data_IF_585484792443
#
_entry.id   IF_585484792443
#
_cell.length_a   1.000
_cell.length_b   1.000
_cell.length_c   1.000
_cell.angle_alpha   90.00
_cell.angle_beta   90.00
_cell.angle_gamma   90.00
#
_symmetry.space_group_name_H-M   'P 1'
#
loop_
_entity.id
_entity.type
_entity.pdbx_description
1 polymer ?
#
# COMPACT_ATOMS: atom_id res chain seq x y z
N UNK A 1 -32.68 44.10 -34.39
CA UNK A 1 -33.30 44.02 -33.57
C UNK A 1 -33.37 42.90 -32.87
N UNK A 2 -32.64 42.18 -31.74
CA UNK A 2 -32.63 40.71 -30.81
C UNK A 2 -34.18 41.23 -30.29
N UNK A 3 -35.12 39.81 -30.65
CA UNK A 3 -36.17 39.96 -29.88
C UNK A 3 -36.36 39.41 -28.45
N UNK A 4 -37.14 40.18 -27.34
CA UNK A 4 -37.08 39.57 -25.93
C UNK A 4 -36.75 38.76 -26.12
N UNK A 5 -37.49 37.19 -26.49
CA UNK A 5 -37.14 36.14 -26.39
C UNK A 5 -36.27 35.20 -26.55
N UNK A 6 -35.26 35.78 -27.52
CA UNK A 6 -34.29 35.55 -27.70
C UNK A 6 -32.83 35.69 -26.66
N UNK A 7 -32.96 37.39 -26.30
CA UNK A 7 -31.77 37.39 -25.38
C UNK A 7 -32.36 36.99 -23.75
N UNK A 8 -33.33 36.49 -23.64
CA UNK A 8 -34.36 35.57 -22.34
C UNK A 8 -33.40 34.41 -22.84
N UNK A 9 -33.40 33.40 -23.50
CA UNK A 9 -32.86 32.17 -24.21
C UNK A 9 -31.25 32.44 -23.91
N UNK A 10 -30.31 33.57 -24.68
CA UNK A 10 -29.42 33.81 -24.12
C UNK A 10 -28.91 33.84 -22.45
N UNK A 11 -29.50 34.86 -22.07
CA UNK A 11 -29.23 34.88 -20.48
C UNK A 11 -28.79 33.12 -20.33
N UNK A 12 -30.42 32.61 -20.62
CA UNK A 12 -30.43 31.27 -19.84
C UNK A 12 -29.30 30.83 -20.19
N UNK A 13 -29.14 30.42 -21.74
CA UNK A 13 -27.29 29.98 -22.41
C UNK A 13 -26.45 29.78 -21.35
N UNK A 14 -26.14 31.58 -21.09
CA UNK A 14 -25.04 31.83 -20.26
C UNK A 14 -25.01 31.38 -19.10
N UNK A 15 -26.08 31.81 -17.98
CA UNK A 15 -26.31 31.29 -17.01
C UNK A 15 -26.19 29.33 -16.66
N UNK A 16 -26.23 29.15 -17.59
CA UNK A 16 -26.33 27.47 -17.34
C UNK A 16 -24.47 27.10 -17.64
N UNK A 17 -24.19 27.55 -18.74
CA UNK A 17 -22.58 27.48 -18.83
C UNK A 17 -21.87 27.55 -17.68
N UNK A 18 -22.00 29.16 -17.40
CA UNK A 18 -21.89 29.64 -15.78
C UNK A 18 -21.66 28.45 -14.88
N UNK A 19 -22.79 28.10 -14.64
CA UNK A 19 -23.04 27.32 -13.75
C UNK A 19 -22.75 25.65 -13.68
N UNK A 20 -21.90 24.81 -14.97
CA UNK A 20 -21.42 24.20 -15.03
C UNK A 20 -19.69 24.06 -15.49
N UNK A 21 -19.44 25.76 -15.65
CA UNK A 21 -17.80 25.94 -15.91
C UNK A 21 -17.31 26.92 -15.01
N UNK A 22 -17.65 27.17 -14.02
CA UNK A 22 -17.76 28.39 -13.00
C UNK A 22 -16.86 27.28 -11.66
N UNK A 23 -17.86 25.82 -11.37
CA UNK A 23 -17.17 25.42 -10.33
C UNK A 23 -16.01 24.45 -10.83
N UNK A 24 -15.88 24.06 -12.01
CA UNK A 24 -15.03 23.64 -12.90
C UNK A 24 -13.04 24.53 -12.37
N UNK A 25 -13.63 25.51 -12.89
CA UNK A 25 -12.16 27.02 -13.03
C UNK A 25 -12.28 27.18 -11.48
N UNK A 26 -13.21 27.33 -10.62
CA UNK A 26 -13.16 27.85 -9.28
C UNK A 26 -12.09 26.93 -8.45
N UNK A 27 -12.24 25.29 -9.24
CA UNK A 27 -11.73 24.22 -8.45
C UNK A 27 -10.14 23.95 -8.85
N UNK A 28 -9.90 24.52 -10.23
CA UNK A 28 -8.68 25.04 -10.66
C UNK A 28 -8.09 26.49 -10.24
N UNK A 29 -8.39 27.31 -9.73
CA UNK A 29 -7.82 28.39 -9.63
C UNK A 29 -7.85 28.94 -7.99
N UNK A 30 -8.92 28.41 -6.83
CA UNK A 30 -8.96 28.31 -5.70
C UNK A 30 -8.68 27.00 -5.08
N UNK A 31 -6.93 27.17 -4.73
CA UNK A 31 -5.75 26.63 -4.11
C UNK A 31 -4.97 25.85 -4.93
N UNK A 32 -4.57 26.81 -5.65
CA UNK A 32 -3.26 26.56 -6.62
C UNK A 32 -1.71 27.39 -5.99
N UNK A 33 -1.84 28.05 -5.29
CA UNK A 33 -0.81 28.29 -4.90
C UNK A 33 -0.90 29.17 -3.22
N UNK A 34 -1.43 28.39 -2.29
CA UNK A 34 -1.18 28.93 -0.67
C UNK A 34 0.07 28.22 -0.17
N UNK A 35 1.39 28.79 -0.49
CA UNK A 35 2.99 29.10 0.22
C UNK A 35 2.41 29.15 1.14
N UNK A 36 2.51 27.96 2.28
CA UNK A 36 2.53 27.86 3.41
C UNK A 36 3.66 28.12 3.87
N UNK A 37 4.23 28.96 4.91
CA UNK A 37 5.29 29.51 5.96
C UNK A 37 5.90 27.84 6.48
N UNK A 38 7.04 27.60 6.31
CA UNK A 38 7.38 26.03 7.11
C UNK A 38 8.68 26.92 7.54
N UNK A 39 8.85 27.77 8.04
CA UNK A 39 10.32 28.48 8.84
C UNK A 39 9.43 28.01 10.22
N UNK A 40 8.33 28.17 10.78
CA UNK A 40 8.02 27.31 12.21
C UNK A 40 8.22 25.98 12.42
N UNK A 41 8.97 25.57 13.53
CA UNK A 41 9.46 24.22 13.76
C UNK A 41 7.92 23.25 13.44
N UNK A 42 8.34 22.55 13.20
CA UNK A 42 7.19 21.00 13.07
C UNK A 42 6.44 20.87 11.59
N UNK A 43 5.22 20.22 11.60
CA UNK A 43 4.54 19.71 10.38
C UNK A 43 3.89 21.03 10.40
N UNK A 44 3.89 21.78 9.32
CA UNK A 44 3.01 23.31 9.15
C UNK A 44 2.00 22.91 7.46
N UNK A 45 2.33 21.61 7.06
CA UNK A 45 1.69 21.22 5.96
C UNK A 45 0.24 20.79 6.34
N UNK A 46 -0.73 21.67 5.78
CA UNK A 46 -1.30 20.74 6.19
C UNK A 46 -2.28 19.59 5.06
N UNK A 47 -1.48 18.67 5.22
CA UNK A 47 -1.75 17.48 4.38
C UNK A 47 -3.29 16.78 4.20
N UNK A 48 -4.11 16.60 5.07
CA UNK A 48 -5.60 16.74 5.51
C UNK A 48 -6.58 17.44 4.51
N UNK A 49 -6.02 19.00 4.42
CA UNK A 49 -6.47 19.18 3.21
C UNK A 49 -6.52 19.00 1.67
N UNK A 50 -5.44 18.50 1.51
CA UNK A 50 -5.27 17.81 -0.04
C UNK A 50 -5.86 15.78 0.02
N UNK A 51 -5.53 15.42 1.23
CA UNK A 51 -5.38 14.19 1.36
C UNK A 51 -6.27 13.58 2.42
N UNK A 52 -7.52 14.37 2.16
CA UNK A 52 -9.00 13.97 2.84
C UNK A 52 -9.41 12.40 3.56
N UNK A 53 -9.89 11.46 1.63
CA UNK A 53 -9.71 9.98 1.95
C UNK A 53 -8.63 9.52 2.67
N UNK A 54 -7.56 10.10 2.77
CA UNK A 54 -6.41 9.01 3.07
C UNK A 54 -6.56 9.53 4.65
N UNK A 55 -6.50 10.42 5.17
CA UNK A 55 -6.45 10.79 6.64
C UNK A 55 -7.93 10.05 7.17
N UNK A 56 -9.00 9.98 6.11
CA UNK A 56 -10.22 9.35 6.80
C UNK A 56 -9.86 7.29 6.87
N UNK A 57 -9.36 7.27 6.18
CA UNK A 57 -8.97 5.76 6.30
C UNK A 57 -7.74 5.64 7.41
N UNK A 58 -6.82 6.51 7.81
CA UNK A 58 -5.56 6.95 8.50
C UNK A 58 -6.60 6.61 9.82
N UNK A 59 -7.62 7.44 10.07
CA UNK A 59 -8.03 7.11 11.41
C UNK A 59 -8.98 6.58 11.75
N UNK A 60 -9.38 5.24 10.60
CA UNK A 60 -10.51 3.93 10.69
C UNK A 60 -9.47 2.63 11.76
N UNK A 61 -8.12 2.93 11.29
CA UNK A 61 -7.03 1.92 12.26
C UNK A 61 -6.25 2.30 13.18
N UNK A 62 -5.92 1.40 14.16
CA UNK A 62 -5.65 1.79 15.56
C UNK A 62 -4.08 1.35 15.69
N UNK A 63 -3.36 1.44 14.78
CA UNK A 63 -1.99 0.70 15.15
C UNK A 63 -1.02 2.20 14.17
N UNK A 64 -1.20 3.05 13.10
CA UNK A 64 -0.55 3.90 12.57
C UNK A 64 -1.17 5.25 12.46
N UNK A 65 -2.08 5.18 13.56
CA UNK A 65 -2.09 6.50 14.07
C UNK A 65 -1.62 7.01 15.72
N UNK A 66 -1.24 8.27 16.02
CA UNK A 66 -1.04 8.50 17.19
C UNK A 66 0.44 8.49 17.22
N UNK A 67 1.08 8.17 16.57
CA UNK A 67 2.78 8.03 16.44
C UNK A 67 3.46 9.25 16.90
N UNK A 68 2.46 10.29 16.30
CA UNK A 68 3.55 11.87 16.08
C UNK A 68 2.32 12.77 16.73
N UNK A 69 1.89 13.96 17.42
CA UNK A 69 0.53 14.52 17.54
C UNK A 69 -0.52 14.43 18.60
N UNK A 70 -1.79 14.51 18.26
CA UNK A 70 -2.41 14.11 19.20
C UNK A 70 -2.36 12.56 19.10
N UNK A 71 -2.53 12.31 20.76
CA UNK A 71 -2.78 10.92 21.35
C UNK A 71 -3.51 10.04 21.01
N UNK A 72 -4.83 10.63 20.62
CA UNK A 72 -6.15 9.96 20.24
C UNK A 72 -6.86 9.73 19.55
N UNK A 73 -6.53 10.67 17.88
CA UNK A 73 -6.82 10.93 16.86
C UNK A 73 -5.80 11.32 15.57
N UNK A 74 -5.96 10.48 14.35
CA UNK A 74 -5.09 10.52 13.28
C UNK A 74 -4.95 12.54 13.27
N UNK A 75 -3.97 12.80 12.96
CA UNK A 75 -3.80 14.31 12.58
C UNK A 75 -2.45 14.69 11.51
N UNK A 76 -2.82 15.97 11.07
CA UNK A 76 -1.42 15.82 9.96
C UNK A 76 -0.17 15.39 10.40
N UNK A 77 0.25 15.30 11.70
CA UNK A 77 1.73 15.13 12.36
C UNK A 77 1.89 13.56 11.98
N UNK A 78 0.85 12.81 12.17
CA UNK A 78 0.76 11.09 11.70
C UNK A 78 1.35 11.14 10.25
N UNK A 79 0.88 12.15 9.38
CA UNK A 79 1.43 11.51 8.18
C UNK A 79 3.14 12.04 8.00
N UNK A 80 3.68 12.98 8.49
CA UNK A 80 4.78 12.97 8.94
C UNK A 80 5.33 12.46 9.40
N UNK A 81 4.99 11.53 9.96
CA UNK A 81 5.48 10.39 10.88
C UNK A 81 6.01 9.25 10.14
N UNK A 82 5.12 9.12 8.74
CA UNK A 82 5.28 8.20 8.04
C UNK A 82 6.16 8.53 6.78
N UNK A 83 5.71 9.81 6.23
CA UNK A 83 6.22 10.26 5.02
C UNK A 83 7.80 11.28 5.15
N UNK A 84 8.09 11.29 6.71
CA UNK A 84 9.09 11.83 6.97
C UNK A 84 9.99 11.55 7.80
N UNK A 85 9.97 10.09 7.96
CA UNK A 85 11.07 9.14 9.03
C UNK A 85 12.21 8.80 8.12
N UNK A 86 12.05 8.78 6.58
CA UNK A 86 13.51 8.65 6.35
C UNK A 86 14.41 9.88 6.31
N UNK A 87 15.53 9.31 7.72
CA UNK A 87 16.50 10.30 7.65
C UNK A 87 17.76 10.44 6.52
N UNK A 88 17.41 9.85 5.58
CA UNK A 88 18.70 9.87 4.36
C UNK A 88 18.08 10.73 3.16
N UNK A 89 16.58 11.33 3.68
CA UNK A 89 16.30 12.31 2.80
C UNK A 89 16.16 13.83 3.11
N UNK A 90 16.16 14.70 2.78
CA UNK A 90 15.79 16.31 2.98
C UNK A 90 14.63 16.63 2.47
N UNK A 91 14.48 17.14 3.55
CA UNK A 91 13.00 17.50 3.52
C UNK A 91 12.80 19.34 3.93
N UNK A 92 11.91 20.08 2.95
CA UNK A 92 12.16 21.30 3.06
C UNK A 92 11.53 21.63 4.83
N UNK A 93 11.91 22.34 5.58
CA UNK A 93 12.20 22.53 6.86
C UNK A 93 12.34 23.69 7.61
N UNK A 94 11.53 24.29 8.64
CA UNK A 94 12.47 25.17 9.56
C UNK A 94 12.15 25.11 10.96
N UNK A 95 12.95 25.87 11.85
CA UNK A 95 12.76 26.10 13.38
C UNK A 95 12.28 26.94 14.33
N UNK A 96 12.11 28.09 13.33
CA UNK A 96 11.59 29.39 13.85
C UNK A 96 12.57 30.42 13.69
N UNK A 97 13.78 30.01 13.51
CA UNK A 97 14.74 30.92 13.51
C UNK A 97 15.43 31.05 12.09
N UNK A 98 15.32 30.03 10.94
CA UNK A 98 15.74 29.47 9.85
C UNK A 98 14.79 28.54 9.15
N UNK A 99 15.25 28.75 7.75
CA UNK A 99 14.53 27.85 6.67
C UNK A 99 15.45 27.39 5.75
N UNK A 100 15.06 25.88 5.53
CA UNK A 100 16.22 24.97 4.81
C UNK A 100 15.39 24.40 3.50
N UNK A 101 15.92 24.28 2.63
CA UNK A 101 15.32 23.75 1.16
C UNK A 101 15.78 22.27 1.15
N UNK A 102 14.66 21.83 0.64
CA UNK A 102 15.02 20.35 1.21
C UNK A 102 15.36 20.29 -0.25
N UNK A 103 16.32 18.86 -0.02
CA UNK A 103 17.06 18.70 -1.50
C UNK A 103 16.84 17.66 -2.24
N UNK A 104 16.14 16.31 -1.30
CA UNK A 104 15.52 15.26 -2.59
C UNK A 104 13.99 15.10 -2.54
N UNK A 105 13.16 15.78 -1.52
CA UNK A 105 11.91 16.29 -1.08
C UNK A 105 11.41 17.45 -0.84
N UNK A 106 10.27 18.07 -1.49
CA UNK A 106 9.13 19.30 -1.10
C UNK A 106 8.80 18.83 0.72
N UNK A 107 8.30 18.14 1.08
CA UNK A 107 7.46 17.79 1.51
C UNK A 107 7.34 16.66 2.75
N UNK A 108 7.39 15.39 1.78
CA UNK A 108 6.81 14.40 1.72
C UNK A 108 7.39 13.22 0.86
N UNK A 109 7.69 12.06 1.07
CA UNK A 109 8.22 10.72 0.27
C UNK A 109 7.65 9.60 0.58
N UNK A 110 6.91 8.87 -0.46
CA UNK A 110 6.48 7.65 -0.28
C UNK A 110 7.77 7.00 0.25
N UNK A 111 6.90 5.82 1.20
CA UNK A 111 8.16 4.97 2.44
C UNK A 111 7.39 3.43 2.08
N UNK A 112 8.37 2.67 2.40
CA UNK A 112 8.54 1.40 2.23
C UNK A 112 8.23 0.77 3.52
N UNK A 113 7.36 -0.27 3.84
CA UNK A 113 7.14 -0.48 5.31
C UNK A 113 8.02 -1.65 6.01
N UNK A 114 9.22 -1.67 5.18
CA UNK A 114 10.34 -1.96 6.26
C UNK A 114 11.10 -1.28 6.65
N UNK A 115 10.65 -0.15 6.40
CA UNK A 115 11.55 0.91 6.71
C UNK A 115 11.40 1.00 8.36
N UNK A 116 10.03 0.61 8.74
CA UNK A 116 9.72 0.64 10.17
C UNK A 116 9.98 -0.79 10.59
N UNK A 117 9.22 -1.81 10.14
CA UNK A 117 8.97 -2.83 10.07
C UNK A 117 10.33 -4.12 9.53
N UNK A 118 11.48 -3.64 9.42
CA UNK A 118 12.47 -4.38 9.03
C UNK A 118 13.51 -4.30 10.53
N UNK A 119 13.58 -3.22 10.79
CA UNK A 119 14.74 -2.98 12.37
C UNK A 119 13.69 -3.04 13.68
N UNK A 120 12.27 -3.16 13.62
CA UNK A 120 11.04 -3.04 14.20
C UNK A 120 11.84 -1.22 15.03
N UNK A 121 11.63 -0.22 14.38
CA UNK A 121 11.57 1.03 14.81
C UNK A 121 10.18 1.76 15.69
N UNK A 122 10.26 2.55 16.75
CA UNK A 122 9.01 3.25 17.61
C UNK A 122 8.22 1.75 17.93
N UNK A 123 8.87 0.74 18.01
CA UNK A 123 7.95 -0.38 18.99
C UNK A 123 7.17 -1.10 17.25
N UNK A 124 7.72 -0.81 16.30
CA UNK A 124 6.47 -1.65 15.00
C UNK A 124 6.95 -3.01 15.33
N UNK A 125 6.17 -4.08 14.98
CA UNK A 125 5.85 -5.66 14.87
C UNK A 125 6.91 -5.69 13.97
N UNK A 126 7.63 -6.72 14.11
CA UNK A 126 9.13 -6.73 13.03
C UNK A 126 8.19 -7.67 11.88
N UNK A 127 7.97 -7.52 11.23
CA UNK A 127 7.84 -8.12 9.11
C UNK A 127 8.47 -9.03 8.44
N UNK A 128 9.00 -10.07 9.75
CA UNK A 128 10.01 -11.30 9.62
C UNK A 128 9.40 -12.92 8.69
N UNK A 129 9.98 -13.44 8.55
CA UNK A 129 9.83 -14.54 7.57
C UNK A 129 10.10 -14.29 6.37
N UNK A 130 10.75 -13.23 5.57
CA UNK A 130 10.72 -13.28 4.22
C UNK A 130 12.30 -12.95 3.81
N UNK A 131 12.96 -13.00 4.70
CA UNK A 131 14.66 -12.24 4.66
C UNK A 131 14.85 -11.06 4.26
N UNK A 132 14.20 -9.95 4.70
CA UNK A 132 13.97 -9.15 4.55
C UNK A 132 14.53 -7.84 5.71
N UNK A 133 14.12 -8.57 6.92
CA UNK A 133 14.29 -8.03 8.36
C UNK A 133 16.27 -7.66 8.54
N UNK A 134 16.40 -6.79 9.26
CA UNK A 134 17.64 -6.90 9.66
C UNK A 134 18.23 -7.80 11.10
N UNK A 135 17.32 -8.97 11.47
CA UNK A 135 17.62 -10.30 11.66
C UNK A 135 18.24 -11.40 11.18
N UNK A 136 19.24 -12.04 11.68
CA UNK A 136 20.46 -13.38 11.05
C UNK A 136 19.33 -14.15 11.08
N UNK A 137 18.16 -14.31 11.70
CA UNK A 137 17.41 -15.35 11.78
C UNK A 137 16.59 -15.59 10.88
N UNK A 138 15.86 -14.04 10.15
CA UNK A 138 14.93 -14.07 9.22
C UNK A 138 16.01 -14.45 7.71
N UNK A 139 15.27 -15.87 7.64
CA UNK A 139 16.28 -16.44 6.51
C UNK A 139 15.03 -16.18 4.98
N UNK A 140 14.09 -16.29 5.22
CA UNK A 140 12.72 -16.35 4.06
C UNK A 140 12.37 -17.93 4.28
N UNK A 141 12.95 -18.49 4.70
CA UNK A 141 13.11 -20.10 4.32
C UNK A 141 11.67 -21.31 4.71
N UNK A 142 10.95 -20.47 5.31
CA UNK A 142 9.89 -21.11 6.10
C UNK A 142 8.56 -20.38 5.91
N UNK A 143 8.73 -19.02 5.01
CA UNK A 143 7.44 -18.44 4.69
C UNK A 143 6.84 -19.00 3.32
N UNK A 144 5.72 -19.25 3.03
CA UNK A 144 4.88 -20.04 2.56
C UNK A 144 4.33 -18.30 1.14
N UNK A 145 4.79 -17.28 1.84
CA UNK A 145 4.06 -15.88 1.07
C UNK A 145 5.63 -15.28 0.48
N UNK A 146 6.79 -15.58 1.12
CA UNK A 146 8.22 -15.18 0.59
C UNK A 146 7.95 -14.76 -0.87
N UNK A 147 8.11 -15.22 -1.80
CA UNK A 147 7.92 -15.24 -3.03
C UNK A 147 6.89 -14.33 -3.56
N UNK A 148 5.51 -14.00 -3.20
CA UNK A 148 4.85 -12.97 -3.50
C UNK A 148 5.35 -11.83 -2.89
N UNK A 149 6.33 -11.91 -1.78
CA UNK A 149 6.66 -10.14 -1.33
C UNK A 149 7.96 -10.23 -2.34
N UNK A 150 8.45 -11.33 -2.37
CA UNK A 150 10.32 -10.67 -3.88
C UNK A 150 9.68 -10.48 -4.53
N UNK A 151 8.43 -11.44 -5.55
CA UNK A 151 7.97 -10.67 -6.69
C UNK A 151 7.76 -9.34 -6.64
N UNK A 152 6.82 -8.82 -5.79
CA UNK A 152 6.04 -7.34 -5.34
C UNK A 152 7.36 -6.26 -5.43
N UNK A 153 8.31 -6.69 -5.01
CA UNK A 153 9.94 -5.82 -5.60
C UNK A 153 9.89 -5.60 -6.60
N UNK A 154 9.69 -6.44 -7.57
CA UNK A 154 9.79 -6.21 -9.07
C UNK A 154 8.87 -5.11 -10.13
N UNK A 155 7.42 -5.01 -8.91
CA UNK A 155 6.33 -4.40 -9.91
C UNK A 155 6.53 -2.93 -9.31
N UNK A 156 6.29 -1.59 -10.15
CA UNK A 156 7.06 -0.45 -10.03
C UNK A 156 5.70 0.76 -9.76
N UNK A 157 4.55 -0.43 -9.00
CA UNK A 157 2.90 0.31 -8.65
C UNK A 157 3.42 1.23 -7.16
N UNK A 158 3.98 0.34 -6.56
CA UNK A 158 3.87 0.74 -5.03
C UNK A 158 5.54 0.71 -5.14
N UNK A 159 6.19 1.44 -3.46
CA UNK A 159 7.62 1.11 -3.68
C UNK A 159 8.15 0.23 -2.99
N UNK A 160 8.74 -0.94 -3.58
CA UNK A 160 9.36 -2.26 -3.00
C UNK A 160 8.41 -3.38 -2.66
N UNK A 161 8.91 -3.62 -1.38
CA UNK A 161 7.29 -4.82 -0.78
C UNK A 161 6.13 -4.30 -0.47
N UNK A 162 6.04 -2.95 -0.92
CA UNK A 162 5.10 -2.35 0.06
C UNK A 162 3.39 -3.05 -1.01
N UNK A 163 3.32 -3.64 -2.09
CA UNK A 163 2.22 -3.53 -2.74
C UNK A 163 1.96 -5.24 -1.84
N UNK A 164 2.73 -6.03 -1.42
CA UNK A 164 2.83 -7.30 -1.25
C UNK A 164 2.10 -7.23 0.77
N UNK A 165 2.77 -6.04 1.07
CA UNK A 165 2.19 -5.40 2.16
C UNK A 165 0.61 -5.08 2.42
N UNK A 166 -0.09 -4.26 1.31
CA UNK A 166 -0.74 -3.45 1.25
C UNK A 166 -1.80 -4.63 0.87
N UNK A 167 -1.69 -5.50 -0.29
CA UNK A 167 -2.69 -6.38 -0.45
C UNK A 167 -3.07 -7.31 0.61
N UNK A 168 -2.46 -7.81 1.72
CA UNK A 168 -2.56 -8.08 2.84
C UNK A 168 -2.86 -7.34 4.10
N UNK A 169 -2.63 -6.79 4.04
CA UNK A 169 -2.46 -5.80 5.48
C UNK A 169 -3.44 -4.32 5.58
N UNK A 170 -4.20 -4.24 4.44
CA UNK A 170 -5.22 -2.64 4.38
C UNK A 170 -6.57 -3.19 3.59
N UNK A 171 -7.13 -2.36 3.74
CA UNK A 171 -8.66 -2.66 3.14
C UNK A 171 -8.76 -2.34 1.79
N UNK A 172 -7.68 -2.81 1.26
CA UNK A 172 -8.00 -2.75 -0.47
C UNK A 172 -9.00 -3.96 -0.92
N UNK A 173 -9.52 -3.65 -1.76
CA UNK A 173 -10.18 -5.10 -3.05
C UNK A 173 -9.23 -5.84 -3.28
N UNK A 174 -9.22 -6.88 -3.50
CA UNK A 174 -7.65 -8.34 -3.86
C UNK A 174 -8.87 -8.67 -5.07
N UNK A 175 -7.98 -8.69 -6.00
CA UNK A 175 -8.59 -9.89 -7.15
C UNK A 175 -7.35 -10.47 -7.47
N UNK A 176 -7.07 -11.72 -7.24
CA UNK A 176 -5.60 -12.69 -7.72
C UNK A 176 -6.12 -13.89 -8.12
N UNK A 177 -5.47 -14.97 -9.04
CA UNK A 177 -5.59 -16.13 -9.42
C UNK A 177 -4.70 -16.67 -8.13
N UNK A 178 -4.33 -18.09 -8.23
CA UNK A 178 -3.04 -18.71 -7.98
C UNK A 178 -3.66 -20.40 -8.02
N UNK A 179 -2.44 -20.86 -8.46
CA UNK A 179 -2.81 -22.44 -9.20
C UNK A 179 -1.62 -23.17 -8.00
N UNK A 180 -1.95 -24.24 -7.68
CA UNK A 180 -1.47 -25.06 -6.57
C UNK A 180 -1.50 -26.30 -6.75
N UNK A 181 -1.12 -27.50 -6.64
CA UNK A 181 -1.36 -28.40 -6.78
C UNK A 181 -2.30 -29.09 -5.94
N UNK A 182 -3.27 -29.81 -6.49
CA UNK A 182 -4.41 -30.61 -6.08
C UNK A 182 -4.17 -31.87 -5.26
N UNK A 183 -3.42 -32.24 -6.24
CA UNK A 183 -3.00 -33.86 -5.39
C UNK A 183 -1.70 -34.52 -6.08
N UNK A 184 -1.24 -34.95 -5.31
CA UNK A 184 0.34 -35.56 -5.43
C UNK A 184 0.02 -36.97 -5.60
N UNK A 185 0.80 -37.18 -6.91
CA UNK A 185 1.69 -38.57 -7.02
C UNK A 185 2.01 -39.16 -6.42
N UNK A 186 2.23 -40.18 -6.05
CA UNK A 186 3.63 -41.00 -5.28
C UNK A 186 3.47 -42.75 -5.94
N UNK A 187 5.19 -42.39 -6.64
CA UNK A 187 5.53 -43.74 -7.03
C UNK A 187 6.27 -44.24 -5.79
N UNK A 188 6.14 -45.92 -5.59
CA UNK A 188 6.94 -46.27 -5.20
C UNK A 188 7.36 -47.67 -5.63
N UNK A 189 9.01 -47.76 -5.66
CA UNK A 189 9.66 -48.48 -6.76
C UNK A 189 10.33 -49.75 -5.44
N UNK A 190 9.77 -51.07 -5.35
CA UNK A 190 10.62 -52.08 -4.49
C UNK A 190 11.60 -52.71 -5.76
N UNK A 191 13.22 -52.95 -4.88
CA UNK A 191 13.46 -53.85 -5.23
C UNK A 191 13.80 -55.14 -4.31
N UNK A 192 13.78 -56.09 -4.64
CA UNK A 192 14.16 -57.50 -3.76
C UNK A 192 15.26 -58.19 -4.32
N UNK A 193 16.34 -58.44 -2.90
CA UNK A 193 17.75 -59.32 -2.91
C UNK A 193 17.22 -60.51 -3.21
N UNK A 194 17.98 -61.04 -3.92
CA UNK A 194 17.34 -62.48 -5.02
C UNK A 194 17.49 -63.19 -4.00
N UNK A 195 17.85 -63.34 -2.28
CA UNK A 195 17.50 -64.26 -0.86
C UNK A 195 16.46 -63.77 -0.39
N UNK A 196 15.93 -63.12 -1.01
CA UNK A 196 14.34 -62.88 -0.24
C UNK A 196 14.80 -62.16 1.37
N UNK A 197 16.20 -61.48 1.25
CA UNK A 197 15.93 -61.19 2.82
C UNK A 197 16.17 -59.63 3.03
N UNK A 198 16.39 -58.77 2.00
CA UNK A 198 16.34 -57.28 1.96
C UNK A 198 15.48 -56.67 0.66
N UNK A 199 15.18 -55.84 1.26
CA UNK A 199 13.83 -54.62 0.08
C UNK A 199 14.54 -53.14 0.45
N UNK A 200 14.85 -52.82 -1.16
CA UNK A 200 15.48 -51.60 -1.06
C UNK A 200 13.96 -50.62 -1.87
N UNK A 201 13.77 -49.38 -1.61
CA UNK A 201 12.80 -48.88 -1.42
C UNK A 201 13.10 -47.34 -2.31
N UNK A 202 12.41 -47.17 -3.55
CA UNK A 202 12.56 -45.73 -4.30
C UNK A 202 11.94 -45.08 -4.09
N UNK A 203 11.45 -43.49 -3.65
CA UNK A 203 10.03 -42.66 -2.93
C UNK A 203 10.08 -41.84 -4.35
N UNK A 204 8.99 -41.51 -5.32
CA UNK A 204 9.13 -40.69 -5.83
C UNK A 204 8.14 -39.70 -5.66
N UNK A 205 7.89 -38.18 -5.61
CA UNK A 205 6.30 -37.63 -5.55
C UNK A 205 6.82 -36.74 -6.52
N UNK A 206 5.39 -36.38 -7.00
CA UNK A 206 4.97 -35.40 -8.45
C UNK A 206 3.65 -35.04 -8.29
N UNK A 207 3.79 -33.66 -8.51
CA UNK A 207 2.19 -33.42 -9.08
C UNK A 207 1.65 -34.01 -9.92
N UNK A 208 0.58 -34.33 -9.71
CA UNK A 208 -0.28 -35.19 -10.13
C UNK A 208 -1.68 -34.36 -11.31
N UNK A 209 -2.46 -33.40 -10.62
CA UNK A 209 -3.13 -32.44 -10.71
C UNK A 209 -2.54 -31.17 -10.24
N UNK A 210 -3.29 -29.44 -11.13
CA UNK A 210 -2.95 -28.72 -10.60
C UNK A 210 -4.31 -28.10 -10.81
N UNK A 211 -4.73 -27.27 -9.46
CA UNK A 211 -6.12 -26.34 -9.46
C UNK A 211 -5.66 -24.21 -9.63
N UNK A 212 -6.63 -24.30 -10.38
CA UNK A 212 -6.45 -22.31 -10.39
C UNK A 212 -7.82 -22.40 -9.11
N UNK A 213 -7.27 -21.06 -8.33
CA UNK A 213 -8.48 -20.39 -7.85
C UNK A 213 -8.42 -18.97 -8.04
N UNK A 214 -9.46 -18.79 -8.17
CA UNK A 214 -9.89 -17.30 -8.25
C UNK A 214 -10.38 -16.51 -7.02
N UNK A 215 -9.57 -15.29 -6.26
CA UNK A 215 -9.91 -14.95 -5.20
C UNK A 215 -10.54 -13.26 -5.47
N UNK A 216 -11.51 -12.99 -5.22
CA UNK A 216 -12.11 -11.99 -5.05
C UNK A 216 -12.83 -11.29 -3.83
N UNK A 217 -11.79 -10.51 -3.06
CA UNK A 217 -12.17 -9.66 -2.13
C UNK A 217 -12.60 -8.02 -1.93
N UNK A 218 -13.52 -8.18 -2.42
CA UNK A 218 -14.19 -6.41 -2.70
C UNK A 218 -14.59 -6.33 -0.92
N UNK A 219 -14.77 -6.83 -0.35
CA UNK A 219 -14.96 -6.60 1.91
C UNK A 219 -14.11 -7.54 2.17
N UNK A 220 -12.87 -7.22 2.57
CA UNK A 220 -12.07 -8.06 3.24
C UNK A 220 -12.56 -7.72 5.15
N UNK A 221 -13.85 -7.39 5.10
CA UNK A 221 -13.84 -7.50 6.94
C UNK A 221 -15.44 -8.66 6.99
N UNK A 222 -15.94 -9.46 5.57
CA UNK A 222 -16.07 -10.52 5.46
C UNK A 222 -15.35 -11.31 4.79
N UNK A 223 -15.48 -12.52 5.45
CA UNK A 223 -14.35 -13.93 4.62
C UNK A 223 -15.09 -13.75 2.87
N UNK A 224 -13.60 -13.76 2.51
CA UNK A 224 -13.43 -13.30 0.76
C UNK A 224 -14.36 -15.00 0.26
N UNK A 225 -14.97 -14.53 -0.83
CA UNK A 225 -15.17 -15.72 -1.61
C UNK A 225 -14.58 -16.72 -2.42
N UNK A 226 -14.16 -17.41 -2.72
CA UNK A 226 -12.78 -18.01 -3.98
C UNK A 226 -13.83 -18.72 -4.38
N UNK A 227 -13.66 -18.98 -5.87
CA UNK A 227 -14.38 -19.70 -7.08
C UNK A 227 -13.21 -20.89 -7.69
N UNK A 228 -13.77 -21.68 -7.87
CA UNK A 228 -12.58 -22.51 -8.56
C UNK A 228 -12.64 -22.75 -9.95
N UNK A 229 -11.57 -21.80 -10.57
CA UNK A 229 -11.51 -21.56 -12.23
C UNK A 229 -10.95 -23.12 -12.52
N UNK A 230 -12.36 -23.65 -13.39
CA UNK A 230 -12.65 -24.55 -14.12
C UNK A 230 -12.01 -24.47 -15.76
#
# INVERSE_FOLDING_TARGET
MVSAGKIFLIIIGVFAVGLIALPSTISLFAGQHYWYDVNPGGNQIPCEKCHADVLEELSRGIYHIKQKGDPYSADGQDCTFCHRVNSSITYAKGDGAGTWVGKEAHAATNIQCLYCHAPSLYGAPRAGGFGLTNDSTDTGALAAHREFVLEARGITLLLGENEACIACHTQIELNYNYTTVRSMGVTIEESYASDGTGVTQSWTFSPASNITYAINSADRTAKGTYEVVR
#
